data_IF_137878970068
#
_entry.id   IF_137878970068
#
_cell.length_a   1.000
_cell.length_b   1.000
_cell.length_c   1.000
_cell.angle_alpha   90.00
_cell.angle_beta   90.00
_cell.angle_gamma   90.00
#
_symmetry.space_group_name_H-M   'P 1'
#
loop_
_entity.id
_entity.type
_entity.pdbx_description
1 polymer ?
#
# COMPACT_ATOMS: atom_id res chain seq x y z
N UNK A 1 15.07 19.37 -27.51
CA UNK A 1 14.28 19.09 -26.92
C UNK A 1 13.64 18.03 -26.86
N UNK A 2 14.24 17.18 -26.21
CA UNK A 2 14.11 16.02 -25.96
C UNK A 2 12.55 15.53 -25.64
N UNK A 3 11.19 14.59 -26.58
CA UNK A 3 10.19 14.18 -26.49
C UNK A 3 10.15 13.78 -24.59
N UNK A 4 9.48 14.62 -23.77
CA UNK A 4 8.61 13.46 -22.43
C UNK A 4 8.08 12.24 -23.38
N UNK A 5 8.56 11.44 -22.40
CA UNK A 5 7.62 10.00 -22.82
C UNK A 5 6.87 10.29 -22.41
N UNK A 6 5.60 9.44 -22.94
CA UNK A 6 4.28 9.81 -21.86
C UNK A 6 3.96 8.73 -20.97
N UNK A 7 3.37 9.45 -19.57
CA UNK A 7 3.32 8.42 -18.63
C UNK A 7 2.27 7.15 -18.83
N UNK A 8 2.41 6.67 -18.01
CA UNK A 8 2.24 5.22 -18.07
C UNK A 8 1.53 4.34 -16.27
N UNK A 9 0.08 4.27 -16.76
CA UNK A 9 -0.60 3.99 -16.08
C UNK A 9 -0.99 2.30 -16.09
N UNK A 10 -0.28 1.90 -14.61
CA UNK A 10 -0.51 0.69 -13.87
C UNK A 10 -1.75 0.43 -13.27
N UNK A 11 -2.71 -0.57 -13.12
CA UNK A 11 -3.48 -1.30 -12.55
C UNK A 11 -3.11 -2.16 -11.93
N UNK A 12 -3.05 -2.20 -10.39
CA UNK A 12 -3.76 -3.71 -9.65
C UNK A 12 -4.88 -3.76 -8.66
N UNK A 13 -5.26 -4.74 -8.41
CA UNK A 13 -6.17 -5.26 -7.71
C UNK A 13 -5.51 -6.32 -6.38
N UNK A 14 -5.77 -5.63 -5.39
CA UNK A 14 -5.49 -7.02 -3.87
C UNK A 14 -6.92 -7.66 -3.55
N UNK A 15 -6.87 -8.70 -3.33
CA UNK A 15 -7.77 -9.90 -3.63
C UNK A 15 -7.32 -10.64 -2.83
N UNK A 16 -8.32 -12.00 -2.43
CA UNK A 16 -8.37 -13.06 -0.79
C UNK A 16 -7.26 -14.00 -1.97
N UNK A 17 -6.86 -13.60 -3.18
CA UNK A 17 -5.61 -14.72 -3.85
C UNK A 17 -4.31 -14.27 -3.84
N UNK A 18 -4.21 -12.91 -3.80
CA UNK A 18 -2.72 -12.21 -3.48
C UNK A 18 -2.34 -11.13 -2.26
N UNK A 19 -3.50 -11.28 -1.59
CA UNK A 19 -3.36 -10.11 -0.13
C UNK A 19 -3.76 -10.65 0.82
N UNK A 20 -3.24 -10.39 2.09
CA UNK A 20 -3.59 -11.07 3.19
C UNK A 20 -3.99 -9.42 4.48
N UNK A 21 -5.26 -9.70 5.14
CA UNK A 21 -5.55 -8.78 5.96
C UNK A 21 -4.66 -8.78 7.26
N UNK A 22 -3.98 -7.76 7.72
CA UNK A 22 -3.45 -7.53 9.17
C UNK A 22 -4.07 -6.84 10.21
N UNK A 23 -3.38 -6.88 11.29
CA UNK A 23 -4.07 -5.97 11.88
C UNK A 23 -3.12 -5.04 12.71
N UNK A 24 -2.90 -3.46 12.47
CA UNK A 24 -2.16 -2.75 13.50
C UNK A 24 -2.33 -2.37 14.22
N UNK A 25 -1.67 -1.55 15.38
CA UNK A 25 -2.71 -0.94 15.84
C UNK A 25 -1.82 0.57 17.26
N UNK A 26 -2.22 1.84 16.93
CA UNK A 26 -1.82 3.04 16.76
C UNK A 26 -2.45 3.99 17.93
N UNK A 27 -1.53 4.72 18.22
CA UNK A 27 -1.50 5.82 19.40
C UNK A 27 -2.58 6.71 19.12
N UNK A 28 -3.45 7.04 18.78
CA UNK A 28 -4.80 7.79 18.05
C UNK A 28 -4.43 9.17 19.38
N UNK A 29 -3.93 9.11 20.49
CA UNK A 29 -3.81 10.38 21.52
C UNK A 29 -2.65 11.11 21.15
N UNK A 30 -1.86 11.05 20.27
CA UNK A 30 -0.80 11.65 19.56
C UNK A 30 -1.34 12.40 17.94
N UNK A 31 -2.26 11.64 17.73
CA UNK A 31 -2.44 11.84 16.31
C UNK A 31 -4.06 13.26 15.85
N UNK A 32 -4.52 13.48 16.84
CA UNK A 32 -5.50 14.19 17.16
C UNK A 32 -7.15 13.85 16.67
N UNK A 33 -7.90 13.65 17.59
CA UNK A 33 -9.16 13.25 16.71
C UNK A 33 -9.45 11.82 16.32
N UNK A 34 -10.03 10.80 16.94
CA UNK A 34 -10.47 9.66 16.29
C UNK A 34 -10.30 8.55 14.99
N UNK A 35 -9.28 9.35 14.17
CA UNK A 35 -9.30 8.64 12.89
C UNK A 35 -8.00 9.30 12.20
N UNK A 36 -7.46 8.53 11.13
CA UNK A 36 -6.04 8.68 10.32
C UNK A 36 -5.92 10.35 9.70
N UNK A 37 -6.84 11.06 10.06
CA UNK A 37 -6.54 12.27 9.30
C UNK A 37 -5.49 13.15 9.27
N UNK A 38 -5.05 12.73 10.49
CA UNK A 38 -4.37 14.53 11.01
C UNK A 38 -2.94 13.72 11.29
N UNK A 39 -2.20 12.40 10.53
CA UNK A 39 -1.18 11.94 11.03
C UNK A 39 0.12 12.96 10.82
N UNK A 40 0.18 14.10 9.92
CA UNK A 40 1.04 14.91 9.94
C UNK A 40 1.08 16.46 10.54
N UNK A 41 -0.22 16.71 11.38
CA UNK A 41 -0.75 18.02 11.82
C UNK A 41 -0.03 18.41 12.41
N UNK A 42 0.34 17.68 13.79
CA UNK A 42 0.99 17.97 15.17
C UNK A 42 2.41 17.98 15.50
N UNK A 43 2.73 17.36 14.46
CA UNK A 43 4.22 17.14 14.90
C UNK A 43 4.68 15.40 15.95
N UNK A 44 3.62 15.22 16.26
CA UNK A 44 3.26 14.30 17.03
C UNK A 44 3.68 12.71 16.50
N UNK A 45 4.32 11.54 16.99
CA UNK A 45 4.70 10.70 16.46
C UNK A 45 3.66 9.30 16.22
N UNK A 46 3.27 9.50 14.64
CA UNK A 46 2.55 8.02 14.57
C UNK A 46 3.42 6.78 14.89
N UNK A 47 2.83 6.44 16.10
CA UNK A 47 3.23 5.29 17.00
C UNK A 47 2.50 4.55 17.04
N UNK A 48 3.12 2.88 17.90
CA UNK A 48 2.12 1.89 18.43
C UNK A 48 1.21 2.58 19.28
N UNK A 49 -0.06 1.96 19.51
CA UNK A 49 -1.04 2.37 20.52
C UNK A 49 -1.82 1.24 20.56
N UNK A 50 -2.97 1.58 21.39
CA UNK A 50 -4.04 0.85 21.71
C UNK A 50 -5.35 0.57 20.66
N UNK A 51 -5.16 0.93 19.89
CA UNK A 51 -6.32 1.23 18.60
C UNK A 51 -6.35 0.46 17.40
N UNK A 52 -7.05 -0.13 17.16
CA UNK A 52 -6.61 -1.43 16.18
C UNK A 52 -7.50 -1.36 14.88
N UNK A 53 -6.52 -1.13 13.64
CA UNK A 53 -7.21 -1.29 12.28
C UNK A 53 -6.28 -2.32 11.45
N UNK A 54 -7.36 -2.75 10.53
CA UNK A 54 -6.94 -3.54 9.31
C UNK A 54 -6.57 -3.22 8.19
N UNK A 55 -5.53 -3.78 7.84
CA UNK A 55 -5.09 -3.54 6.85
C UNK A 55 -4.25 -4.48 6.06
N UNK A 56 -4.25 -3.82 5.04
CA UNK A 56 -3.37 -4.73 3.53
C UNK A 56 -2.06 -4.31 3.17
N UNK A 57 -1.14 -4.71 2.81
CA UNK A 57 0.09 -4.61 1.78
C UNK A 57 0.08 -4.58 0.26
N UNK A 58 0.83 -3.83 -0.11
CA UNK A 58 1.63 -3.71 -1.45
C UNK A 58 3.01 -2.65 -1.47
N UNK A 59 4.18 -4.23 -2.27
CA UNK A 59 5.22 -3.34 -2.85
C UNK A 59 4.95 -3.04 -4.10
N UNK A 60 5.64 -1.73 -4.09
CA UNK A 60 6.23 -1.62 -5.96
C UNK A 60 7.48 -0.97 -5.90
N UNK A 61 8.02 -1.11 -7.30
CA UNK A 61 9.16 -0.06 -7.89
C UNK A 61 9.03 0.53 -8.63
N UNK A 62 9.63 1.59 -8.92
CA UNK A 62 9.17 2.75 -9.97
C UNK A 62 10.58 2.08 -11.06
N UNK A 63 10.27 2.29 -12.28
CA UNK A 63 11.33 2.20 -13.24
C UNK A 63 12.16 3.29 -13.32
N UNK A 64 11.15 5.02 -13.39
CA UNK A 64 11.53 5.89 -13.95
C UNK A 64 11.71 6.74 -12.48
N UNK A 65 12.89 7.84 -12.25
CA UNK A 65 12.58 8.79 -11.13
C UNK A 65 11.37 10.20 -11.46
N UNK A 66 10.64 10.75 -11.04
CA UNK A 66 9.82 11.74 -10.93
C UNK A 66 8.19 11.89 -10.15
N UNK A 67 7.73 12.98 -10.48
CA UNK A 67 6.20 12.48 -9.77
C UNK A 67 5.34 11.47 -10.35
N UNK A 68 4.53 11.22 -9.07
CA UNK A 68 3.88 10.01 -9.47
C UNK A 68 2.62 10.20 -8.65
N UNK A 69 1.23 9.56 -9.25
CA UNK A 69 -0.08 9.66 -9.45
C UNK A 69 -0.86 8.54 -8.70
N UNK A 70 -0.64 8.17 -7.39
CA UNK A 70 -1.46 6.81 -7.24
C UNK A 70 -2.54 6.85 -5.81
N UNK A 71 -3.00 5.63 -6.14
CA UNK A 71 -4.48 5.86 -5.39
C UNK A 71 -5.62 4.56 -5.67
N UNK A 72 -6.58 4.74 -4.85
CA UNK A 72 -7.46 3.67 -4.95
C UNK A 72 -8.89 3.81 -6.27
N UNK A 73 -9.01 2.94 -7.09
CA UNK A 73 -10.26 3.73 -7.74
C UNK A 73 -11.60 2.92 -7.20
N UNK A 74 -11.32 1.74 -6.50
CA UNK A 74 -12.28 1.07 -5.62
C UNK A 74 -12.17 0.62 -4.56
N UNK A 75 -12.67 0.78 -3.21
CA UNK A 75 -12.89 -0.26 -2.12
C UNK A 75 -14.44 -0.40 -1.47
N UNK A 76 -14.74 -1.23 -1.16
CA UNK A 76 -15.81 -1.43 -0.10
C UNK A 76 -16.19 -1.04 1.22
N UNK A 77 -15.15 -0.50 1.43
CA UNK A 77 -14.94 0.10 3.27
C UNK A 77 -14.24 1.78 2.79
N UNK A 78 -14.81 2.33 3.56
CA UNK A 78 -13.49 3.43 4.14
C UNK A 78 -12.37 3.29 4.39
N UNK A 79 -10.98 4.00 3.36
CA UNK A 79 -9.54 3.53 3.82
C UNK A 79 -8.84 4.89 4.20
N UNK A 80 -7.87 4.04 4.21
CA UNK A 80 -6.52 5.33 4.63
C UNK A 80 -5.61 4.61 3.49
N UNK A 81 -4.84 5.40 2.57
CA UNK A 81 -3.59 4.98 1.73
C UNK A 81 -2.75 5.42 2.79
N UNK A 82 -1.47 4.54 3.40
CA UNK A 82 -0.63 5.09 3.73
C UNK A 82 0.95 4.80 2.56
N UNK A 83 2.15 5.49 2.54
CA UNK A 83 3.02 5.34 1.60
C UNK A 83 4.45 5.11 2.61
N UNK A 84 5.14 4.01 1.94
CA UNK A 84 6.40 4.02 2.67
C UNK A 84 7.66 3.89 1.87
N UNK A 85 8.43 4.36 2.67
CA UNK A 85 9.93 3.96 1.56
C UNK A 85 10.23 2.87 2.74
N UNK A 86 10.35 1.82 1.92
CA UNK A 86 11.06 0.17 2.32
C UNK A 86 10.15 -0.10 2.62
N UNK A 87 9.65 -1.02 3.92
CA UNK A 87 9.18 -1.89 4.07
C UNK A 87 8.43 -1.32 5.58
N UNK A 88 6.97 -1.34 5.63
CA UNK A 88 6.06 -0.94 7.08
C UNK A 88 6.31 -1.72 7.97
N UNK A 89 6.43 -1.09 9.09
CA UNK A 89 6.67 -1.62 10.45
C UNK A 89 5.46 -1.69 11.13
N UNK A 90 4.78 -2.53 11.63
CA UNK A 90 2.87 -2.66 12.46
C UNK A 90 3.63 -2.23 13.61
N UNK A 91 4.94 -2.71 14.27
CA UNK A 91 5.29 -2.19 15.82
C UNK A 91 6.45 -0.67 15.90
N UNK A 92 6.26 0.00 14.73
CA UNK A 92 6.87 1.16 14.14
C UNK A 92 6.08 1.92 13.33
N UNK A 93 5.26 2.58 13.12
CA UNK A 93 4.25 2.62 12.00
C UNK A 93 4.36 3.88 11.76
N UNK A 94 5.36 4.89 12.27
CA UNK A 94 5.70 5.99 12.14
C UNK A 94 7.11 6.21 11.46
N UNK A 95 7.61 4.69 10.70
CA UNK A 95 9.51 4.83 10.77
C UNK A 95 8.76 4.43 8.52
N UNK A 96 10.01 5.23 8.05
CA UNK A 96 9.75 5.44 6.76
C UNK A 96 8.04 5.91 5.98
N UNK A 97 7.02 6.36 6.97
CA UNK A 97 6.48 6.86 6.55
C UNK A 97 6.45 8.07 5.41
N UNK A 98 6.37 7.95 3.83
CA UNK A 98 6.46 8.73 3.27
C UNK A 98 5.36 10.09 2.59
N UNK A 99 4.33 9.64 2.96
CA UNK A 99 3.48 10.39 2.55
C UNK A 99 1.86 9.12 3.07
N UNK A 100 0.64 9.89 3.21
CA UNK A 100 -0.75 9.28 3.13
C UNK A 100 -1.97 10.58 2.94
N UNK A 101 -2.84 9.63 2.43
CA UNK A 101 -4.22 10.24 2.26
C UNK A 101 -5.60 9.14 2.67
N UNK A 102 -6.35 10.07 2.87
CA UNK A 102 -8.11 9.06 3.48
C UNK A 102 -8.95 9.19 2.45
N UNK A 103 -8.99 10.72 1.80
CA UNK A 103 -9.41 10.83 1.05
C UNK A 103 -9.12 12.02 -0.35
N UNK A 104 -9.49 11.50 -1.72
CA UNK A 104 -8.70 12.59 -2.51
C UNK A 104 -9.71 14.25 -2.50
N UNK A 105 -10.08 14.29 -1.52
CA UNK A 105 -10.36 15.68 -0.86
C UNK A 105 -9.70 16.26 0.17
N UNK A 106 -9.21 15.20 1.22
CA UNK A 106 -8.68 16.05 2.50
C UNK A 106 -7.35 15.62 2.26
N UNK A 107 -6.94 16.75 1.71
CA UNK A 107 -5.13 18.22 2.03
C UNK A 107 -3.84 17.48 2.32
N UNK A 108 -3.19 18.41 1.81
CA UNK A 108 -1.74 18.43 1.65
C UNK A 108 -0.84 18.06 0.76
N UNK A 109 -0.76 18.58 -0.25
CA UNK A 109 -0.24 18.80 -2.04
C UNK A 109 -0.85 18.76 -3.16
N UNK A 110 -1.24 19.75 -3.50
CA UNK A 110 -1.75 20.35 -4.26
C UNK A 110 -2.75 19.55 -5.71
N UNK A 111 -3.54 18.65 -5.53
CA UNK A 111 -4.68 17.83 -5.65
C UNK A 111 -5.80 18.07 -5.88
N UNK A 112 -6.59 19.00 -5.37
CA UNK A 112 -7.77 19.62 -5.38
C UNK A 112 -8.89 19.63 -6.31
N UNK A 113 -7.99 18.98 -7.72
CA UNK A 113 -8.44 19.17 -8.34
C UNK A 113 -8.86 18.14 -9.72
N UNK A 114 -9.29 16.72 -8.76
CA UNK A 114 -10.17 15.71 -8.95
C UNK A 114 -11.51 15.38 -8.90
N UNK A 115 -12.20 14.79 -10.07
CA UNK A 115 -13.53 15.17 -9.63
C UNK A 115 -13.96 13.90 -8.69
N UNK A 116 -14.54 14.35 -7.74
CA UNK A 116 -15.10 13.93 -6.70
C UNK A 116 -16.23 13.06 -6.89
N UNK A 117 -16.67 12.15 -7.90
CA UNK A 117 -17.43 11.58 -8.38
C UNK A 117 -17.18 10.05 -8.76
N UNK A 118 -18.10 9.35 -8.61
CA UNK A 118 -18.01 7.93 -9.22
C UNK A 118 -18.36 8.06 -11.08
N UNK A 119 -17.75 7.73 -11.47
CA UNK A 119 -17.30 7.62 -13.19
C UNK A 119 -16.93 8.89 -13.66
N UNK A 120 -15.73 9.38 -12.89
CA UNK A 120 -15.24 10.75 -13.08
C UNK A 120 -13.90 10.24 -13.54
N UNK A 121 -13.28 10.75 -14.54
CA UNK A 121 -11.84 10.96 -14.85
C UNK A 121 -11.05 11.85 -13.67
N UNK A 122 -9.79 11.66 -12.94
CA UNK A 122 -9.02 12.21 -12.43
C UNK A 122 -8.73 13.60 -13.04
N UNK A 123 -9.67 14.40 -13.37
CA UNK A 123 -8.86 15.94 -13.96
C UNK A 123 -8.33 15.02 -15.43
N UNK A 124 -7.53 15.07 -16.25
CA UNK A 124 -6.74 15.14 -17.25
C UNK A 124 -6.24 13.73 -17.21
N UNK A 125 -6.07 12.72 -15.68
CA UNK A 125 -5.54 11.31 -15.94
C UNK A 125 -6.17 10.61 -16.22
N UNK A 126 -6.09 9.75 -17.15
CA UNK A 126 -6.83 8.46 -17.94
C UNK A 126 -7.57 7.10 -16.96
N UNK A 127 -7.58 7.77 -15.52
CA UNK A 127 -8.24 6.80 -14.43
C UNK A 127 -9.28 7.45 -14.25
N UNK A 128 -10.33 6.11 -13.86
CA UNK A 128 -11.79 6.38 -13.92
C UNK A 128 -11.97 5.78 -12.32
N UNK A 129 -12.43 6.59 -11.53
CA UNK A 129 -13.26 6.42 -9.83
C UNK A 129 -14.54 5.15 -10.42
N UNK A 130 -14.29 3.79 -9.20
CA UNK A 130 -15.07 3.46 -9.87
C UNK A 130 -16.04 2.93 -9.01
N UNK A 131 -15.75 3.11 -7.70
CA UNK A 131 -16.61 2.69 -6.64
C UNK A 131 -15.59 2.90 -5.29
N UNK A 132 -15.29 3.71 -4.35
CA UNK A 132 -15.10 3.89 -3.12
C UNK A 132 -16.52 4.17 -2.36
N UNK A 133 -15.92 3.29 -0.86
CA UNK A 133 -17.04 3.63 -0.16
C UNK A 133 -17.58 5.06 -0.41
N UNK A 134 -19.42 5.63 -0.12
CA UNK A 134 -19.40 6.33 0.24
C UNK A 134 -20.68 7.02 0.69
N UNK A 135 -21.47 7.93 1.07
CA UNK A 135 -21.94 8.40 1.91
C UNK A 135 -23.41 9.42 1.24
N UNK A 136 -24.22 9.58 1.39
CA UNK A 136 -25.22 11.06 1.02
C UNK A 136 -24.24 12.35 1.27
N UNK A 137 -23.81 12.54 2.13
CA UNK A 137 -22.78 13.52 2.24
C UNK A 137 -21.18 13.37 2.04
N UNK A 138 -20.81 12.51 1.37
CA UNK A 138 -19.56 12.43 1.02
C UNK A 138 -19.73 11.43 -0.03
N UNK A 139 -19.47 11.89 -1.15
CA UNK A 139 -19.18 10.89 -2.55
C UNK A 139 -17.53 10.21 -2.85
N UNK A 140 -17.28 9.07 -3.00
CA UNK A 140 -16.11 8.87 -3.42
C UNK A 140 -14.96 9.03 -2.66
N UNK A 141 -14.95 8.33 -1.49
CA UNK A 141 -13.72 8.43 -0.58
C UNK A 141 -12.50 7.18 -0.47
N UNK A 142 -12.77 7.76 -2.02
CA UNK A 142 -10.51 7.38 -2.59
C UNK A 142 -9.28 7.80 -2.24
N UNK A 143 -8.73 7.16 -1.17
CA UNK A 143 -7.48 7.92 -1.47
C UNK A 143 -6.52 7.82 -2.15
N UNK A 144 -5.86 9.10 -2.15
CA UNK A 144 -5.05 9.49 -3.65
C UNK A 144 -3.94 10.29 -3.20
N UNK A 145 -2.59 9.54 -3.31
CA UNK A 145 -1.11 10.22 -3.37
C UNK A 145 -0.68 10.73 -4.42
N UNK A 146 -0.15 12.27 -4.52
CA UNK A 146 0.89 12.32 -5.29
C UNK A 146 2.07 12.50 -4.70
N UNK A 147 3.63 12.36 -4.75
CA UNK A 147 4.68 12.25 -4.31
C UNK A 147 5.74 12.01 -5.54
N UNK A 148 6.80 12.16 -5.73
CA UNK A 148 8.56 12.53 -6.29
C UNK A 148 8.84 10.96 -5.84
N UNK A 149 9.03 10.07 -6.29
CA UNK A 149 9.62 8.50 -6.48
C UNK A 149 10.79 8.72 -7.25
N UNK A 150 11.45 7.53 -6.40
CA UNK A 150 13.05 7.26 -6.86
C UNK A 150 13.42 6.03 -7.66
N UNK A 151 13.85 6.18 -9.07
CA UNK A 151 13.61 4.85 -10.21
C UNK A 151 14.73 3.83 -9.19
N UNK A 152 14.20 2.48 -9.12
CA UNK A 152 14.64 1.66 -8.74
C UNK A 152 14.41 1.26 -6.66
N UNK A 153 13.76 2.33 -6.24
CA UNK A 153 13.75 2.72 -4.78
C UNK A 153 12.34 1.96 -4.73
N UNK A 154 12.68 0.79 -3.52
CA UNK A 154 10.91 0.11 -3.34
C UNK A 154 10.44 1.19 -2.33
N UNK A 155 9.03 0.92 -2.45
CA UNK A 155 8.17 1.62 -1.51
C UNK A 155 7.02 0.31 -1.29
N UNK A 156 6.66 0.84 -0.79
CA UNK A 156 5.30 0.06 0.21
C UNK A 156 4.03 0.35 0.37
N UNK A 157 2.74 0.19 -0.06
CA UNK A 157 1.91 0.98 -0.14
C UNK A 157 0.55 0.29 1.08
N UNK A 158 0.58 0.77 2.01
CA UNK A 158 -0.62 0.11 3.46
C UNK A 158 -1.67 0.48 3.30
N UNK A 159 -2.74 -0.13 3.54
CA UNK A 159 -4.28 0.45 2.94
C UNK A 159 -4.69 -0.40 3.98
N UNK A 160 -5.08 0.92 4.89
CA UNK A 160 -6.20 0.77 6.04
C UNK A 160 -7.65 0.81 5.83
N UNK A 161 -8.20 0.07 6.68
CA UNK A 161 -9.63 1.06 7.30
C UNK A 161 -9.75 2.26 7.57
N UNK A 162 -10.41 3.31 7.81
CA UNK A 162 -10.14 4.39 7.92
C UNK A 162 -10.84 5.07 9.70
N UNK A 163 -11.31 3.83 9.91
CA UNK A 163 -12.15 3.49 11.26
C UNK A 163 -11.66 2.24 12.15
N UNK A 164 -11.12 2.54 13.26
CA UNK A 164 -11.37 1.35 14.32
C UNK A 164 -11.80 0.16 14.12
N UNK A 165 -12.11 -1.21 14.18
CA UNK A 165 -12.80 -1.71 14.57
C UNK A 165 -13.76 -2.97 13.23
N UNK A 166 -13.25 -1.58 12.55
CA UNK A 166 -13.67 -2.16 10.78
C UNK A 166 -13.13 -2.88 10.00
N UNK A 167 -13.93 -4.60 9.51
CA UNK A 167 -13.15 -5.36 8.87
C UNK A 167 -12.75 -4.44 7.64
N UNK A 168 -11.05 -4.55 7.02
CA UNK A 168 -11.14 -4.25 5.97
C UNK A 168 -11.86 -5.88 4.68
N UNK A 169 -12.31 -5.03 4.24
CA UNK A 169 -13.07 -6.23 3.16
C UNK A 169 -11.76 -5.91 1.56
N UNK A 170 -11.65 -6.79 0.85
CA UNK A 170 -11.75 -7.19 -0.35
C UNK A 170 -12.37 -7.47 -1.25
N UNK A 171 -12.70 -7.06 -2.67
CA UNK A 171 -10.89 -6.35 -3.19
C UNK A 171 -10.83 -5.63 -2.74
N UNK A 172 -10.03 -4.81 -3.44
CA UNK A 172 -9.16 -3.41 -3.23
C UNK A 172 -8.10 -3.13 -4.59
N UNK A 173 -9.20 -2.31 -5.55
CA UNK A 173 -8.36 -2.00 -6.95
C UNK A 173 -7.63 -0.20 -6.58
N UNK A 174 -6.11 -0.59 -7.42
CA UNK A 174 -5.72 0.98 -7.17
C UNK A 174 -4.83 1.15 -8.55
N UNK A 175 -4.21 2.01 -8.67
CA UNK A 175 -3.83 3.24 -9.59
C UNK A 175 -2.65 3.10 -9.89
N UNK A 176 -1.16 3.33 -10.44
CA UNK A 176 -0.21 4.35 -10.28
C UNK A 176 -0.07 4.49 -12.02
N UNK A 177 0.48 5.88 -11.93
CA UNK A 177 0.40 6.57 -13.07
C UNK A 177 1.78 7.48 -12.92
N UNK A 178 2.30 8.10 -13.90
CA UNK A 178 3.23 8.70 -13.68
C UNK A 178 5.08 8.33 -14.87
N UNK A 179 5.75 8.83 -14.99
CA UNK A 179 6.81 8.93 -16.22
C UNK A 179 7.45 7.50 -16.50
N UNK A 180 6.41 6.09 -16.18
CA UNK A 180 7.38 4.60 -16.06
C UNK A 180 6.60 3.81 -15.37
N UNK A 181 6.87 2.78 -15.74
CA UNK A 181 6.07 1.84 -15.24
C UNK A 181 6.42 1.64 -14.01
N UNK A 182 5.76 0.55 -12.86
CA UNK A 182 5.62 0.38 -11.77
C UNK A 182 5.69 -1.21 -11.53
N UNK A 183 6.68 -1.60 -11.00
CA UNK A 183 7.03 -3.31 -11.01
C UNK A 183 6.01 -3.68 -9.65
N UNK A 184 4.78 -4.31 -9.98
CA UNK A 184 3.78 -4.91 -8.72
C UNK A 184 4.23 -5.86 -7.52
N UNK A 185 4.76 -6.41 -6.87
CA UNK A 185 4.84 -7.91 -6.46
C UNK A 185 6.09 -7.85 -6.24
N UNK A 186 5.96 -9.07 -5.08
CA UNK A 186 7.45 -9.39 -4.77
C UNK A 186 7.94 -9.16 -2.93
N UNK A 187 7.61 -9.40 -2.15
CA UNK A 187 8.42 -9.25 -0.70
C UNK A 187 10.08 -9.24 -1.33
N UNK A 188 10.85 -8.41 -0.70
CA UNK A 188 12.24 -8.29 -1.11
C UNK A 188 12.92 -9.45 -1.11
N UNK A 189 13.31 -10.14 -2.41
CA UNK A 189 14.20 -11.34 -2.10
C UNK A 189 15.21 -11.40 -1.06
N UNK A 190 14.96 -11.60 0.70
CA UNK A 190 16.13 -11.67 1.48
C UNK A 190 17.25 -11.99 0.58
N UNK A 191 17.83 -9.97 1.13
CA UNK A 191 19.19 -10.41 0.40
C UNK A 191 20.16 -11.23 1.45
N UNK A 192 20.68 -12.00 0.04
CA UNK A 192 21.57 -13.20 0.48
C UNK A 192 22.52 -13.41 1.40
N UNK A 193 22.82 -11.90 2.02
CA UNK A 193 24.11 -11.22 2.66
C UNK A 193 23.45 -11.75 4.24
N UNK A 194 22.39 -11.46 4.91
CA UNK A 194 21.94 -11.20 6.09
C UNK A 194 22.79 -13.34 6.21
N UNK A 195 23.24 -13.64 7.38
CA UNK A 195 23.36 -14.32 8.01
C UNK A 195 22.34 -15.34 8.51
N UNK A 196 21.46 -15.12 8.77
CA UNK A 196 20.16 -16.16 9.32
C UNK A 196 19.38 -16.31 7.99
N UNK A 197 19.59 -15.47 7.11
CA UNK A 197 18.80 -16.40 5.75
C UNK A 197 19.18 -17.48 5.21
N UNK A 198 20.50 -17.82 5.49
CA UNK A 198 21.44 -19.33 4.88
C UNK A 198 20.95 -20.18 5.79
N UNK A 199 20.49 -20.08 6.52
CA UNK A 199 19.89 -20.78 7.67
C UNK A 199 18.69 -21.66 7.30
N UNK A 200 17.77 -21.05 6.91
CA UNK A 200 16.37 -20.99 6.94
C UNK A 200 16.50 -21.82 5.36
N UNK A 201 16.78 -21.55 4.40
CA UNK A 201 17.34 -22.14 2.95
C UNK A 201 18.02 -23.58 3.52
N UNK A 202 18.94 -23.50 3.85
CA UNK A 202 19.71 -25.23 4.49
C UNK A 202 18.72 -25.89 5.29
N UNK A 203 17.37 -25.30 6.16
CA UNK A 203 16.63 -26.28 7.11
C UNK A 203 15.60 -26.86 5.93
N UNK A 204 15.26 -25.62 5.08
CA UNK A 204 14.28 -26.37 3.57
C UNK A 204 14.62 -27.55 3.03
N UNK A 205 16.20 -27.34 2.51
CA UNK A 205 16.91 -28.26 1.70
C UNK A 205 16.68 -29.56 2.45
N UNK A 206 16.89 -29.78 3.20
CA UNK A 206 17.15 -30.81 4.80
C UNK A 206 15.81 -31.58 4.69
N UNK A 207 15.16 -30.70 5.35
CA UNK A 207 13.68 -31.46 5.40
C UNK A 207 13.04 -32.01 4.01
N UNK A 208 13.63 -31.59 2.61
CA UNK A 208 12.84 -32.21 1.38
C UNK A 208 13.56 -33.25 0.96
N UNK A 209 15.33 -33.70 1.54
CA UNK A 209 16.23 -34.41 1.20
C UNK A 209 16.01 -35.57 2.23
N UNK A 210 15.49 -35.16 3.49
CA UNK A 210 15.13 -36.30 4.55
C UNK A 210 13.66 -37.29 3.99
N UNK A 211 12.65 -36.27 3.52
CA UNK A 211 11.28 -36.95 2.72
C UNK A 211 11.47 -37.44 1.65
N UNK A 212 12.83 -37.45 0.68
CA UNK A 212 13.07 -38.09 -0.39
C UNK A 212 13.76 -39.63 -0.22
N UNK A 213 14.73 -39.20 1.32
CA UNK A 213 15.48 -40.99 1.09
C UNK A 213 14.32 -41.68 1.98
N UNK A 214 13.69 -41.46 3.23
CA UNK A 214 12.08 -42.51 3.39
C UNK A 214 11.31 -43.21 2.62
N UNK A 215 10.76 -42.37 1.17
CA UNK A 215 10.69 -43.18 0.37
C UNK A 215 11.02 -44.12 -0.74
N UNK A 216 12.12 -45.02 -0.50
CA UNK A 216 12.86 -45.64 -1.61
C UNK A 216 13.71 -47.08 -0.70
N UNK A 217 12.47 -46.81 0.34
CA UNK A 217 12.81 -48.81 1.28
C UNK A 217 11.72 -48.97 1.58
N UNK A 218 10.81 -49.02 0.40
CA UNK A 218 9.38 -50.14 0.68
C UNK A 218 9.15 -50.17 -0.79
N UNK A 219 9.80 -51.37 -1.08
CA UNK A 219 9.96 -52.52 -2.41
C UNK A 219 10.05 -53.61 -2.40
N UNK A 220 9.81 -54.64 -0.94
CA UNK A 220 10.10 -56.00 -1.43
C UNK A 220 8.66 -56.74 -0.69
#
# INVERSE_FOLDING_TARGET
MQAQDPDILTEFTLDDNNATVEVMSVNLSNLGINNFRDIFVDGDPFTTGPTAFDFTTQFFTPSVSGSYVFGQTASPVDTVLLVYEGSFDPLQPGDGLASYNDDHGNQIGEVSSFGSATGSTLGDLPVTIVSCHSTNTLPARCPIVEMELVAGQRYQVVVSTFSSGTDLTLPQDFFVYGPGTVLVGAPSAIPLNNPWALSLLALLVLSLGLAYSRRATSAV
#
